data_IF_671933204235
#
_entry.id   IF_671933204235
#
_cell.length_a   1.000
_cell.length_b   1.000
_cell.length_c   1.000
_cell.angle_alpha   90.00
_cell.angle_beta   90.00
_cell.angle_gamma   90.00
#
_symmetry.space_group_name_H-M   'P 1'
#
loop_
_entity.id
_entity.type
_entity.pdbx_description
1 polymer ?
#
# COMPACT_ATOMS: atom_id res chain seq x y z
N UNK A 1 -5.98 26.44 70.23
CA UNK A 1 -5.85 25.37 70.04
C UNK A 1 -5.37 26.18 68.55
N UNK A 2 -4.24 25.44 68.32
CA UNK A 2 -3.50 26.01 66.66
C UNK A 2 -4.22 24.61 65.73
N UNK A 3 -4.89 25.47 64.42
CA UNK A 3 -5.11 24.39 63.20
C UNK A 3 -3.74 23.78 62.29
N UNK A 4 -4.21 22.36 62.38
CA UNK A 4 -2.67 21.67 61.61
C UNK A 4 -3.69 21.98 60.27
N UNK A 5 -2.61 22.08 59.39
CA UNK A 5 -3.06 22.40 58.22
C UNK A 5 -2.57 20.84 57.20
N UNK A 6 -3.61 19.70 56.87
CA UNK A 6 -3.32 18.77 56.06
C UNK A 6 -3.00 19.04 54.19
N UNK A 7 -1.58 19.16 54.83
CA UNK A 7 -1.39 18.71 52.82
C UNK A 7 -1.37 17.66 52.22
N UNK A 8 -2.21 17.03 51.54
CA UNK A 8 -2.64 16.36 50.61
C UNK A 8 -1.82 16.31 49.59
N UNK A 9 -0.16 15.27 49.37
CA UNK A 9 0.13 15.53 48.01
C UNK A 9 -0.38 14.78 47.27
N UNK A 10 -0.82 14.66 46.09
CA UNK A 10 -1.07 14.42 45.04
C UNK A 10 -0.12 13.70 43.91
N UNK A 11 0.27 12.11 44.40
CA UNK A 11 1.65 11.58 43.50
C UNK A 11 0.53 11.05 41.96
N UNK A 12 1.01 12.18 41.20
CA UNK A 12 0.13 11.52 39.83
C UNK A 12 1.04 10.33 39.06
N UNK A 13 0.34 9.02 39.23
CA UNK A 13 1.66 8.34 38.47
C UNK A 13 1.08 8.44 37.49
N UNK A 14 2.12 7.95 36.08
CA UNK A 14 2.00 7.95 35.15
C UNK A 14 2.15 6.75 34.51
N UNK A 15 1.25 5.67 34.34
CA UNK A 15 1.23 4.27 34.07
C UNK A 15 1.92 4.47 32.69
N UNK A 16 3.01 4.80 32.32
CA UNK A 16 3.38 4.33 31.12
C UNK A 16 3.08 2.80 30.08
N UNK A 17 2.30 2.20 29.78
CA UNK A 17 2.07 1.12 29.38
C UNK A 17 2.93 0.79 28.32
N UNK A 18 4.19 -0.11 28.21
CA UNK A 18 5.05 -0.78 27.25
C UNK A 18 3.70 -1.24 26.68
N UNK A 19 3.55 -0.83 25.10
CA UNK A 19 3.20 -1.53 24.43
C UNK A 19 4.06 -2.66 24.02
N UNK A 20 3.56 -3.65 24.18
CA UNK A 20 3.86 -5.25 23.39
C UNK A 20 4.41 -5.22 22.48
N UNK A 21 5.62 -5.46 21.71
CA UNK A 21 6.26 -5.01 20.42
C UNK A 21 5.47 -6.07 19.54
N UNK A 22 4.65 -5.41 18.85
CA UNK A 22 3.33 -6.11 17.93
C UNK A 22 4.09 -6.56 16.96
N UNK A 23 4.22 -7.91 16.65
CA UNK A 23 4.90 -8.32 15.72
C UNK A 23 4.76 -7.93 14.28
N UNK A 24 5.61 -7.16 13.57
CA UNK A 24 5.59 -6.71 12.29
C UNK A 24 5.39 -7.75 11.15
N UNK A 25 4.27 -7.25 11.01
CA UNK A 25 3.12 -8.50 10.33
C UNK A 25 1.91 -7.81 9.02
N UNK A 26 2.10 -6.89 8.19
CA UNK A 26 1.88 -6.27 7.71
C UNK A 26 0.99 -7.26 6.54
N UNK A 27 -0.23 -6.68 6.19
CA UNK A 27 -1.11 -7.93 5.12
C UNK A 27 -0.13 -7.84 3.63
N UNK A 28 -0.30 -9.22 2.96
CA UNK A 28 0.53 -9.05 1.80
C UNK A 28 -0.77 -9.48 0.81
N UNK A 29 -0.76 -8.71 -0.50
CA UNK A 29 -1.93 -8.80 -1.38
C UNK A 29 -1.20 -9.37 -2.50
N UNK A 30 -1.61 -10.03 -4.00
CA UNK A 30 -1.21 -9.99 -5.09
C UNK A 30 -1.65 -9.51 -5.63
N UNK A 31 -0.55 -8.21 -6.41
CA UNK A 31 -1.53 -7.68 -7.60
C UNK A 31 -1.95 -7.87 -8.78
N UNK A 32 -2.81 -7.43 -9.17
CA UNK A 32 -3.96 -8.17 -10.58
C UNK A 32 -3.05 -8.45 -11.47
N UNK A 33 -1.96 -8.03 -12.00
CA UNK A 33 -1.29 -8.00 -12.79
C UNK A 33 -0.14 -9.49 -12.93
N UNK A 34 -0.33 -10.05 -11.82
CA UNK A 34 0.31 -11.93 -11.12
C UNK A 34 -0.71 -11.99 -11.60
N UNK A 35 -1.79 -12.34 -11.17
CA UNK A 35 -2.38 -13.62 -11.71
C UNK A 35 -3.03 -14.05 -12.97
N UNK A 36 -2.91 -15.77 -13.15
CA UNK A 36 -3.52 -16.25 -14.59
C UNK A 36 -4.85 -16.20 -15.27
N UNK A 37 -5.03 -15.87 -15.99
CA UNK A 37 -6.39 -16.07 -16.70
C UNK A 37 -7.35 -17.34 -15.70
N UNK A 38 -7.98 -16.83 -14.85
CA UNK A 38 -8.72 -17.98 -14.40
C UNK A 38 -10.22 -17.41 -13.84
N UNK A 39 -11.22 -18.29 -13.11
CA UNK A 39 -12.49 -17.46 -12.30
C UNK A 39 -11.95 -16.88 -11.11
N UNK A 40 -13.16 -16.04 -11.01
CA UNK A 40 -12.49 -15.49 -9.53
C UNK A 40 -12.50 -16.20 -8.22
N UNK A 41 -13.73 -17.43 -8.12
CA UNK A 41 -13.48 -18.53 -7.28
C UNK A 41 -12.15 -19.42 -7.00
N UNK A 42 -11.51 -19.83 -7.99
CA UNK A 42 -10.21 -20.37 -8.67
C UNK A 42 -9.05 -19.50 -7.85
N UNK A 43 -9.39 -18.02 -8.36
CA UNK A 43 -8.24 -16.97 -7.81
C UNK A 43 -8.17 -16.73 -6.65
N UNK A 44 -9.36 -16.94 -5.83
CA UNK A 44 -9.40 -17.24 -4.62
C UNK A 44 -8.99 -17.90 -3.61
N UNK A 45 -9.37 -19.49 -4.17
CA UNK A 45 -8.88 -20.35 -3.80
C UNK A 45 -7.36 -20.70 -3.72
N UNK A 46 -6.86 -20.13 -5.02
CA UNK A 46 -5.29 -20.15 -5.18
C UNK A 46 -4.34 -19.27 -4.07
N UNK A 47 -5.10 -17.50 -4.26
CA UNK A 47 -4.42 -16.97 -3.41
C UNK A 47 -4.61 -17.43 -1.55
N UNK A 48 -5.78 -18.00 -1.31
CA UNK A 48 -5.71 -18.50 0.46
C UNK A 48 -4.73 -19.61 0.43
N UNK A 49 -4.99 -20.51 -0.70
CA UNK A 49 -3.59 -21.60 -0.50
C UNK A 49 -2.28 -21.23 -0.34
N UNK A 50 -1.90 -20.38 -1.00
CA UNK A 50 -0.29 -19.67 -1.44
C UNK A 50 -0.28 -18.90 0.25
N UNK A 51 -1.48 -18.10 0.65
CA UNK A 51 -1.16 -17.93 2.17
C UNK A 51 -1.13 -16.34 1.80
N UNK A 52 -1.78 -15.47 0.77
CA UNK A 52 -1.71 -14.32 0.39
C UNK A 52 -3.18 -13.91 1.52
N UNK A 53 -3.05 -12.48 1.88
CA UNK A 53 -4.84 -12.10 2.16
C UNK A 53 -5.50 -11.62 1.35
N UNK A 54 -5.30 -11.71 0.07
CA UNK A 54 -6.22 -11.33 -1.16
C UNK A 54 -5.52 -10.63 -2.43
N UNK A 55 -5.85 -9.61 -2.74
CA UNK A 55 -5.72 -9.27 -4.29
C UNK A 55 -5.99 -7.62 -4.16
N UNK A 56 -5.09 -7.04 -4.86
CA UNK A 56 -5.19 -5.21 -5.20
C UNK A 56 -4.88 -5.11 -6.31
N UNK A 57 -5.16 -4.16 -7.35
CA UNK A 57 -4.91 -3.32 -7.79
C UNK A 57 -5.40 -3.67 -8.95
N UNK A 58 -6.93 -3.73 -8.80
CA UNK A 58 -7.84 -4.22 -9.88
C UNK A 58 -8.24 -3.41 -11.05
N UNK A 59 -8.08 -3.32 -12.31
CA UNK A 59 -8.43 -2.75 -13.31
C UNK A 59 -9.99 -2.41 -13.48
N UNK A 60 -10.71 -2.84 -13.12
CA UNK A 60 -11.91 -3.21 -13.47
C UNK A 60 -13.00 -2.67 -12.18
N UNK A 61 -14.10 -1.49 -12.19
CA UNK A 61 -14.97 -0.89 -11.14
C UNK A 61 -16.11 -1.35 -11.35
N UNK A 62 -17.63 -1.45 -10.34
CA UNK A 62 -18.69 -1.44 -10.61
C UNK A 62 -19.12 -2.89 -10.43
N UNK A 63 -20.00 -3.31 -11.35
CA UNK A 63 -20.44 -4.05 -11.09
C UNK A 63 -19.92 -5.70 -11.13
N UNK A 64 -18.83 -5.69 -12.01
CA UNK A 64 -17.53 -6.59 -11.95
C UNK A 64 -16.54 -6.53 -11.04
N UNK A 65 -16.38 -5.60 -10.31
CA UNK A 65 -15.21 -4.87 -8.84
C UNK A 65 -16.66 -6.10 -7.86
N UNK A 66 -18.01 -5.17 -7.95
CA UNK A 66 -18.75 -6.49 -6.97
C UNK A 66 -18.77 -7.81 -6.88
N UNK A 67 -19.13 -8.24 -7.80
CA UNK A 67 -18.72 -10.01 -8.37
C UNK A 67 -17.38 -10.25 -7.89
N UNK A 68 -16.70 -10.11 -7.51
CA UNK A 68 -15.21 -10.22 -7.43
C UNK A 68 -14.82 -10.21 -5.63
N UNK A 69 -15.30 -9.14 -5.25
CA UNK A 69 -15.24 -8.98 -3.77
C UNK A 69 -16.19 -9.83 -3.71
N UNK A 70 -17.40 -10.07 -3.54
CA UNK A 70 -18.31 -11.08 -2.72
C UNK A 70 -17.34 -12.16 -3.05
N UNK A 71 -17.01 -12.94 -4.08
CA UNK A 71 -16.56 -14.20 -4.43
C UNK A 71 -15.04 -14.30 -3.49
N UNK A 72 -14.25 -13.14 -3.26
CA UNK A 72 -12.74 -13.27 -2.41
C UNK A 72 -13.58 -13.15 -0.87
N UNK A 73 -14.74 -12.72 -0.32
CA UNK A 73 -14.67 -12.57 1.32
C UNK A 73 -15.57 -13.80 1.37
N UNK A 74 -16.15 -14.24 0.80
CA UNK A 74 -16.55 -15.82 0.80
C UNK A 74 -15.62 -16.59 1.20
N UNK A 75 -14.09 -16.43 0.19
CA UNK A 75 -13.42 -17.21 0.86
C UNK A 75 -12.29 -16.34 2.19
N UNK A 76 -12.94 -15.47 2.55
CA UNK A 76 -12.03 -14.91 3.68
C UNK A 76 -10.85 -14.33 3.55
N UNK A 77 -10.64 -13.76 1.80
CA UNK A 77 -9.69 -12.82 1.70
C UNK A 77 -10.63 -11.50 1.02
N UNK A 78 -9.54 -10.48 1.10
CA UNK A 78 -10.14 -9.35 0.37
C UNK A 78 -9.81 -8.77 -0.49
N UNK A 79 -10.51 -8.11 -1.51
CA UNK A 79 -9.93 -7.06 -2.93
C UNK A 79 -9.22 -5.73 -2.44
N UNK A 80 -8.40 -5.44 -2.09
CA UNK A 80 -7.71 -4.10 -1.20
C UNK A 80 -8.18 -3.19 -1.92
N UNK A 81 -8.06 -2.90 -3.46
CA UNK A 81 -8.07 -1.92 -4.39
C UNK A 81 -8.06 -1.88 -5.82
N UNK A 82 -8.66 -1.06 -6.20
CA UNK A 82 -8.52 -0.65 -7.83
C UNK A 82 -7.40 0.60 -8.42
N UNK A 83 -6.89 0.28 -9.26
CA UNK A 83 -5.97 1.40 -9.32
C UNK A 83 -6.84 2.53 -10.91
N UNK A 84 -6.84 3.73 -10.65
CA UNK A 84 -7.41 4.18 -11.29
C UNK A 84 -6.40 5.61 -11.43
N UNK A 85 -6.98 6.24 -12.65
CA UNK A 85 -5.96 7.19 -13.14
C UNK A 85 -6.88 8.92 -12.33
N UNK A 86 -5.85 10.04 -11.95
CA UNK A 86 -7.12 11.14 -11.47
C UNK A 86 -7.40 11.52 -13.24
N UNK A 87 -8.00 12.59 -13.16
CA UNK A 87 -8.98 12.89 -14.07
C UNK A 87 -9.56 14.69 -13.59
N UNK A 88 -10.13 15.38 -14.53
CA UNK A 88 -10.46 16.95 -13.73
C UNK A 88 -11.66 16.32 -13.50
N UNK A 89 -12.46 15.34 -13.27
CA UNK A 89 -13.64 15.01 -12.57
C UNK A 89 -13.22 13.97 -11.44
N UNK A 90 -13.94 13.63 -10.58
CA UNK A 90 -13.53 12.77 -8.97
C UNK A 90 -14.18 11.48 -9.75
N UNK A 91 -13.85 10.48 -9.19
CA UNK A 91 -14.07 9.11 -9.45
C UNK A 91 -15.79 9.09 -9.17
N UNK A 92 -16.27 8.36 -9.43
CA UNK A 92 -17.39 7.81 -9.25
C UNK A 92 -17.66 6.90 -8.27
N UNK A 93 -18.64 7.35 -7.26
CA UNK A 93 -18.64 6.25 -6.55
C UNK A 93 -18.93 4.89 -6.47
N UNK A 94 -20.25 4.63 -7.51
CA UNK A 94 -20.46 3.27 -8.10
C UNK A 94 -19.68 2.48 -8.48
N UNK A 95 -18.14 3.13 -9.20
CA UNK A 95 -17.20 2.48 -9.45
C UNK A 95 -17.08 1.23 -8.50
N UNK A 96 -16.82 2.04 -7.04
CA UNK A 96 -15.88 1.53 -5.67
C UNK A 96 -16.51 1.23 -4.99
N UNK A 97 -17.63 1.65 -4.58
CA UNK A 97 -18.56 0.94 -3.47
C UNK A 97 -18.30 -0.32 -2.57
N UNK A 98 -18.34 -1.14 -3.39
CA UNK A 98 -17.90 -2.70 -3.55
C UNK A 98 -16.40 -2.87 -2.27
N UNK A 99 -15.88 -1.76 -2.26
CA UNK A 99 -14.91 -1.77 -1.50
C UNK A 99 -14.77 -1.35 -0.04
N UNK A 100 -16.08 -0.89 0.29
CA UNK A 100 -16.25 -0.24 1.34
C UNK A 100 -15.87 -0.55 2.50
N UNK A 101 -15.81 -0.26 3.66
CA UNK A 101 -14.81 -0.71 4.97
C UNK A 101 -13.51 -1.24 5.02
N UNK A 102 -13.00 -0.23 4.27
CA UNK A 102 -11.18 -0.46 4.25
C UNK A 102 -10.46 -0.53 2.89
N UNK A 103 -11.32 -0.70 1.79
CA UNK A 103 -10.68 -0.35 0.75
C UNK A 103 -9.91 0.79 0.39
N UNK A 104 -9.14 0.18 -0.90
CA UNK A 104 -8.31 1.74 -1.48
C UNK A 104 -8.75 1.96 -2.36
N UNK A 105 -8.47 3.56 -3.43
CA UNK A 105 -7.90 3.52 -4.45
C UNK A 105 -6.16 4.00 -4.47
N UNK A 106 -5.99 3.10 -5.27
CA UNK A 106 -4.36 3.27 -6.14
C UNK A 106 -4.64 4.44 -7.19
N UNK A 107 -4.21 5.91 -6.89
CA UNK A 107 -4.55 6.88 -8.18
C UNK A 107 -3.47 7.29 -8.74
N UNK A 108 -3.19 7.19 -9.82
CA UNK A 108 -2.17 7.91 -10.41
C UNK A 108 -2.57 9.21 -10.95
N UNK A 109 -1.07 9.80 -11.59
CA UNK A 109 -2.04 11.55 -11.30
C UNK A 109 -0.61 11.49 -12.95
N UNK A 110 -1.52 11.80 -13.79
CA UNK A 110 -0.64 11.70 -15.30
C UNK A 110 -0.36 13.51 -15.57
N UNK A 111 -1.20 14.28 -15.21
CA UNK A 111 -1.53 15.47 -15.09
C UNK A 111 -1.53 15.98 -14.09
N UNK A 112 -1.19 17.52 -14.03
CA UNK A 112 -1.65 18.18 -12.28
C UNK A 112 -2.03 19.97 -13.46
N UNK A 113 -3.02 19.92 -12.86
CA UNK A 113 -4.08 21.26 -12.93
C UNK A 113 -4.70 21.63 -11.66
N UNK A 114 -5.45 22.62 -11.76
CA UNK A 114 -6.49 23.00 -10.70
C UNK A 114 -7.49 22.42 -10.44
N UNK A 115 -7.98 22.09 -11.92
CA UNK A 115 -9.25 21.21 -11.97
C UNK A 115 -8.99 19.43 -11.61
N UNK A 116 -7.71 19.33 -11.61
CA UNK A 116 -7.47 17.88 -11.59
C UNK A 116 -6.91 17.85 -9.96
N UNK A 117 -6.67 18.95 -8.86
CA UNK A 117 -6.32 18.94 -7.64
C UNK A 117 -7.59 18.73 -6.75
N UNK A 118 -8.50 19.22 -7.50
CA UNK A 118 -10.19 19.73 -6.98
C UNK A 118 -10.52 18.30 -6.91
N UNK A 119 -10.63 17.83 -7.99
CA UNK A 119 -11.36 16.44 -8.26
C UNK A 119 -10.54 15.67 -7.70
N UNK A 120 -9.39 15.41 -6.90
CA UNK A 120 -8.70 14.49 -6.34
C UNK A 120 -9.06 14.86 -4.93
N UNK A 121 -9.78 16.07 -4.22
CA UNK A 121 -9.82 16.28 -2.85
C UNK A 121 -11.31 16.15 -3.03
N UNK A 122 -12.23 16.50 -4.26
CA UNK A 122 -13.84 15.26 -3.76
C UNK A 122 -13.61 14.18 -3.87
N UNK A 123 -12.73 13.25 -4.89
CA UNK A 123 -12.20 11.80 -4.59
C UNK A 123 -12.01 11.77 -2.97
N UNK A 124 -11.08 12.38 -2.71
CA UNK A 124 -10.80 11.74 -1.18
C UNK A 124 -12.07 12.12 -0.70
N UNK A 125 -13.11 12.92 -0.09
CA UNK A 125 -13.93 13.38 0.28
C UNK A 125 -15.42 11.86 0.46
N UNK A 126 -15.05 11.57 -1.17
CA UNK A 126 -15.97 10.31 -1.56
C UNK A 126 -15.82 9.16 -1.26
N UNK A 127 -14.64 8.88 -0.80
CA UNK A 127 -13.61 7.83 -0.45
C UNK A 127 -13.82 7.33 0.94
N UNK A 128 -13.91 8.87 1.69
CA UNK A 128 -13.75 8.86 3.09
C UNK A 128 -15.55 8.55 3.57
N UNK A 129 -16.67 8.69 2.89
CA UNK A 129 -17.86 8.33 3.17
C UNK A 129 -18.51 7.37 2.72
N UNK A 130 -17.42 6.26 1.95
CA UNK A 130 -17.67 4.83 1.92
C UNK A 130 -16.31 4.08 2.52
N UNK A 131 -15.72 5.20 3.35
CA UNK A 131 -14.56 4.56 4.97
C UNK A 131 -13.81 3.68 3.72
N UNK A 132 -13.17 4.09 2.73
CA UNK A 132 -12.22 3.44 2.25
C UNK A 132 -10.98 4.77 1.95
N UNK A 133 -9.50 4.48 1.68
CA UNK A 133 -8.76 5.53 1.44
C UNK A 133 -8.19 5.83 0.23
N UNK A 134 -7.49 6.76 -0.07
CA UNK A 134 -7.22 7.37 -1.73
C UNK A 134 -5.40 7.19 -1.23
N UNK A 135 -5.07 6.82 -1.97
CA UNK A 135 -3.06 6.97 -2.28
C UNK A 135 -2.73 6.84 -3.60
N UNK A 136 -2.20 7.99 -3.60
CA UNK A 136 -1.48 8.30 -4.44
C UNK A 136 -0.67 7.31 -4.86
N UNK A 137 0.30 7.15 -6.20
CA UNK A 137 0.59 5.81 -6.86
C UNK A 137 2.06 6.65 -8.10
N UNK A 138 2.85 6.92 -7.38
CA UNK A 138 3.76 7.81 -7.77
C UNK A 138 4.32 6.69 -9.26
N UNK A 139 4.23 7.18 -10.77
CA UNK A 139 4.31 6.51 -11.72
C UNK A 139 5.35 6.63 -12.45
N UNK A 140 6.50 6.18 -12.77
CA UNK A 140 6.82 6.75 -13.71
C UNK A 140 6.89 6.74 -15.29
N UNK A 141 6.89 8.11 -15.82
CA UNK A 141 6.49 8.63 -16.75
C UNK A 141 5.58 9.62 -16.53
N UNK A 142 4.85 9.90 -15.49
CA UNK A 142 3.67 10.86 -15.21
C UNK A 142 3.76 11.72 -14.38
N UNK A 143 3.03 13.29 -14.39
CA UNK A 143 3.54 14.19 -13.30
C UNK A 143 3.71 13.97 -12.22
N UNK A 144 3.22 12.90 -11.59
CA UNK A 144 3.83 12.44 -10.16
C UNK A 144 4.37 11.23 -10.34
N UNK A 145 5.76 11.12 -10.06
CA UNK A 145 6.61 9.75 -10.45
C UNK A 145 7.52 9.97 -9.50
N UNK A 146 8.10 10.79 -8.39
CA UNK A 146 8.07 10.36 -7.39
C UNK A 146 7.78 10.64 -5.84
N UNK A 147 8.53 10.41 -5.10
CA UNK A 147 7.98 10.09 -3.34
C UNK A 147 8.26 11.77 -3.09
N UNK A 148 9.08 12.62 -3.53
CA UNK A 148 8.70 14.22 -3.27
C UNK A 148 7.47 14.86 -3.97
N UNK A 149 7.18 14.67 -4.79
CA UNK A 149 6.15 15.02 -5.91
C UNK A 149 4.77 14.35 -5.31
N UNK A 150 4.95 13.68 -4.92
CA UNK A 150 3.57 12.59 -4.12
C UNK A 150 3.56 13.44 -2.79
N UNK A 151 4.61 13.38 -1.98
CA UNK A 151 4.15 14.49 -0.67
C UNK A 151 3.76 15.97 -0.74
N UNK A 152 4.34 16.63 -2.14
CA UNK A 152 3.85 18.37 -2.48
C UNK A 152 2.75 18.02 -3.06
N UNK A 153 2.25 16.62 -3.34
CA UNK A 153 0.38 16.95 -3.94
C UNK A 153 -0.31 16.28 -3.05
N UNK A 154 -0.47 15.74 -1.55
CA UNK A 154 -1.08 15.35 -1.01
C UNK A 154 -0.84 16.54 0.09
N UNK A 155 0.07 17.14 0.49
CA UNK A 155 0.19 18.91 1.08
C UNK A 155 -0.65 19.65 0.43
N UNK A 156 -0.42 19.48 -0.94
CA UNK A 156 -1.42 20.57 -1.54
C UNK A 156 -2.85 20.44 -1.36
N UNK A 157 -3.31 19.50 -1.71
CA UNK A 157 -4.59 18.81 -1.72
C UNK A 157 -5.20 18.48 0.20
N UNK A 158 -4.59 18.52 0.80
CA UNK A 158 -4.75 18.62 2.19
C UNK A 158 -5.90 18.21 3.13
N UNK A 159 -6.09 16.71 2.81
CA UNK A 159 -7.22 16.03 2.81
C UNK A 159 -6.46 14.42 3.93
N UNK A 160 -7.17 14.52 4.72
CA UNK A 160 -6.96 13.42 5.81
C UNK A 160 -7.14 11.78 5.48
N UNK A 161 -7.85 11.69 4.11
CA UNK A 161 -7.63 10.72 3.72
C UNK A 161 -7.38 10.43 1.93
N UNK A 162 -6.66 11.32 2.01
CA UNK A 162 -5.25 10.78 0.70
C UNK A 162 -3.98 10.69 1.25
N UNK A 163 -3.86 9.61 1.04
CA UNK A 163 -2.16 9.37 1.03
C UNK A 163 -1.29 9.41 0.25
N UNK A 164 -0.18 8.12 0.65
CA UNK A 164 0.72 7.53 -0.67
C UNK A 164 0.84 6.17 -0.22
N UNK A 165 1.23 5.67 -1.72
CA UNK A 165 1.83 4.37 -1.96
C UNK A 165 3.36 4.13 -2.35
N UNK A 166 3.88 3.90 -1.58
CA UNK A 166 5.49 3.86 -2.10
C UNK A 166 5.11 2.69 -2.99
N UNK A 167 5.88 2.73 -3.90
CA UNK A 167 6.43 1.81 -4.94
C UNK A 167 7.74 1.23 -5.46
N UNK A 168 8.30 0.56 -4.87
CA UNK A 168 9.57 -0.21 -4.97
C UNK A 168 10.23 0.17 -6.03
N UNK A 169 9.83 -0.36 -7.22
CA UNK A 169 9.59 -0.82 -8.71
C UNK A 169 10.35 1.03 -8.92
N UNK A 170 9.18 1.96 -8.82
CA UNK A 170 8.86 2.97 -9.51
C UNK A 170 10.37 4.01 -8.94
N UNK A 171 10.20 3.65 -7.49
CA UNK A 171 11.34 4.34 -6.79
C UNK A 171 12.94 4.23 -7.28
N UNK A 172 13.20 2.85 -7.28
CA UNK A 172 14.21 2.65 -8.13
C UNK A 172 14.67 2.90 -9.53
N UNK A 173 13.63 2.88 -10.27
CA UNK A 173 13.53 3.74 -11.16
C UNK A 173 13.72 5.49 -11.36
N UNK A 174 13.20 5.68 -10.98
CA UNK A 174 13.16 7.42 -10.46
C UNK A 174 13.66 8.24 -9.61
N UNK A 175 14.24 7.18 -8.61
CA UNK A 175 15.24 8.00 -7.43
C UNK A 175 16.36 7.47 -7.04
N UNK A 176 17.26 7.68 -6.01
CA UNK A 176 18.25 6.70 -5.53
C UNK A 176 17.94 6.04 -4.54
N UNK A 177 18.13 5.01 -5.05
CA UNK A 177 18.20 3.42 -3.60
C UNK A 177 18.83 4.03 -2.08
N UNK A 178 20.16 5.01 -2.42
CA UNK A 178 20.42 5.48 -0.78
C UNK A 178 19.55 6.47 -0.28
N UNK A 179 19.12 6.98 -1.06
CA UNK A 179 17.75 7.69 -0.26
C UNK A 179 16.69 7.28 0.06
N UNK A 180 16.33 5.96 0.53
CA UNK A 180 15.17 5.08 1.20
C UNK A 180 14.71 5.42 2.23
N UNK A 181 15.56 5.66 3.31
CA UNK A 181 14.69 5.64 4.72
C UNK A 181 14.61 6.95 4.35
N UNK A 182 15.76 8.05 4.29
CA UNK A 182 15.21 9.52 4.45
C UNK A 182 13.63 9.73 3.87
N UNK A 183 13.46 9.08 2.21
CA UNK A 183 12.24 9.35 1.55
C UNK A 183 11.20 8.76 2.10
N UNK A 184 11.07 7.32 2.92
CA UNK A 184 10.36 6.63 3.42
C UNK A 184 10.23 7.63 5.12
N UNK A 185 11.14 8.36 5.86
CA UNK A 185 10.65 9.24 6.92
C UNK A 185 9.73 9.92 6.72
N UNK A 186 10.26 11.06 5.04
CA UNK A 186 9.32 11.96 5.23
C UNK A 186 7.72 12.00 4.89
N UNK A 187 7.86 10.67 4.17
CA UNK A 187 6.49 9.99 3.73
C UNK A 187 5.62 9.70 5.07
N UNK A 188 6.30 9.08 6.15
CA UNK A 188 5.62 8.42 7.06
C UNK A 188 4.18 9.21 7.57
N UNK A 189 4.17 10.48 7.64
CA UNK A 189 2.42 10.88 7.85
C UNK A 189 1.52 10.39 6.94
N UNK A 190 2.01 10.42 5.71
CA UNK A 190 1.03 10.21 4.81
C UNK A 190 1.30 8.71 4.38
N UNK A 191 1.79 8.08 4.52
CA UNK A 191 2.29 6.37 3.77
C UNK A 191 1.08 5.44 4.21
N UNK A 192 -0.24 5.09 3.24
CA UNK A 192 -1.15 4.53 3.83
C UNK A 192 -1.08 2.93 3.02
N UNK A 193 0.05 2.60 2.13
CA UNK A 193 0.45 1.11 1.59
C UNK A 193 2.14 1.32 0.73
N UNK A 194 2.48 -0.18 0.91
CA UNK A 194 3.49 -0.15 -0.05
C UNK A 194 3.31 -0.94 -1.05
N UNK A 195 4.39 -1.29 -2.18
CA UNK A 195 4.26 -2.08 -3.37
C UNK A 195 5.70 -2.66 -3.40
N UNK A 196 5.82 -3.64 -3.33
CA UNK A 196 7.42 -4.30 -3.59
C UNK A 196 7.40 -5.16 -4.74
N UNK A 197 8.61 -5.45 -5.08
CA UNK A 197 8.87 -7.08 -5.88
C UNK A 197 10.13 -6.99 -5.97
N UNK A 198 11.11 -8.26 -6.37
CA UNK A 198 12.15 -8.74 -6.54
C UNK A 198 12.87 -7.52 -7.37
N UNK A 199 13.85 -7.03 -7.40
CA UNK A 199 14.13 -6.17 -7.82
C UNK A 199 16.14 -6.10 -7.89
N UNK A 200 16.70 -5.43 -9.02
CA UNK A 200 18.30 -5.65 -9.01
C UNK A 200 18.42 -4.16 -8.38
N UNK A 201 19.54 -4.05 -7.38
CA UNK A 201 19.53 -2.40 -6.79
C UNK A 201 20.04 -1.37 -8.06
N UNK A 202 20.61 -2.06 -8.75
CA UNK A 202 21.24 -1.33 -9.76
C UNK A 202 20.59 -1.14 -11.03
N UNK A 203 19.42 -1.86 -11.42
CA UNK A 203 18.38 -2.75 -12.20
C UNK A 203 18.15 -1.10 -12.89
N UNK A 204 17.77 -1.12 -14.28
CA UNK A 204 17.69 0.06 -15.76
C UNK A 204 16.34 0.08 -15.82
N UNK A 205 15.73 -1.32 -16.59
CA UNK A 205 14.51 -1.73 -16.77
C UNK A 205 13.57 -2.64 -16.27
N UNK A 206 12.43 -2.65 -16.85
CA UNK A 206 11.43 -3.49 -16.40
C UNK A 206 11.71 -4.36 -15.54
N UNK A 207 12.54 -5.09 -16.71
CA UNK A 207 12.48 -6.68 -16.51
C UNK A 207 14.05 -6.93 -15.33
N UNK A 208 14.53 -5.89 -15.10
CA UNK A 208 15.67 -5.78 -13.65
C UNK A 208 15.03 -5.44 -13.05
N UNK A 209 14.00 -4.67 -12.65
CA UNK A 209 13.46 -3.98 -11.22
C UNK A 209 12.36 -4.43 -11.00
N UNK A 210 11.69 -5.32 -11.49
CA UNK A 210 10.30 -6.46 -11.59
C UNK A 210 10.20 -7.82 -11.75
N UNK A 211 10.86 -8.35 -10.76
CA UNK A 211 10.97 -10.13 -10.61
C UNK A 211 10.32 -10.61 -9.37
N UNK A 212 10.37 -11.65 -9.25
CA UNK A 212 9.72 -12.32 -8.41
C UNK A 212 10.59 -12.39 -6.99
N UNK A 213 9.69 -11.94 -5.86
CA UNK A 213 10.18 -11.10 -4.83
C UNK A 213 11.71 -11.85 -3.83
N UNK A 214 12.13 -13.37 -4.60
CA UNK A 214 12.70 -14.27 -3.78
C UNK A 214 14.26 -13.52 -5.00
N UNK A 215 13.85 -12.59 -6.27
CA UNK A 215 14.99 -12.50 -6.90
C UNK A 215 15.50 -10.89 -6.73
N UNK A 216 16.93 -11.18 -7.47
CA UNK A 216 17.48 -9.83 -7.33
C UNK A 216 18.44 -8.96 -6.33
N UNK A 217 19.05 -8.27 -6.60
CA UNK A 217 20.10 -7.49 -5.32
C UNK A 217 19.53 -6.72 -4.27
N UNK A 218 18.35 -6.05 -4.82
CA UNK A 218 18.27 -5.17 -3.64
C UNK A 218 17.78 -5.60 -2.36
N UNK A 219 18.45 -5.01 -1.25
CA UNK A 219 18.17 -5.34 0.01
C UNK A 219 16.65 -5.86 1.00
N UNK A 220 15.80 -6.42 0.38
CA UNK A 220 14.75 -6.07 0.95
C UNK A 220 14.25 -6.06 2.46
N UNK A 221 15.04 -6.63 3.08
CA UNK A 221 15.29 -6.62 4.54
C UNK A 221 15.40 -4.93 5.09
N UNK A 222 16.17 -4.11 4.25
CA UNK A 222 16.35 -2.96 4.36
C UNK A 222 15.13 -1.93 4.46
N UNK A 223 14.06 -2.14 3.21
CA UNK A 223 12.77 -1.72 2.85
C UNK A 223 12.21 -2.28 3.70
N UNK A 224 11.54 -3.00 4.84
CA UNK A 224 11.17 -3.56 5.58
C UNK A 224 11.47 -3.51 7.12
N UNK A 225 12.59 -3.55 7.19
CA UNK A 225 13.18 -2.74 9.14
C UNK A 225 13.14 -1.07 9.03
N UNK A 226 12.89 -0.68 7.66
CA UNK A 226 12.73 0.85 7.49
C UNK A 226 11.13 1.34 8.36
N UNK A 227 10.09 0.16 7.47
CA UNK A 227 8.97 0.24 7.98
C UNK A 227 8.73 -0.15 8.89
N UNK A 228 8.91 -0.99 9.32
CA UNK A 228 8.96 -1.34 10.87
C UNK A 228 9.72 -0.68 12.02
N UNK A 229 10.70 0.54 11.95
CA UNK A 229 11.03 1.20 12.13
C UNK A 229 9.90 2.36 12.41
N UNK A 230 9.33 2.53 11.61
CA UNK A 230 8.39 3.54 11.22
C UNK A 230 7.05 3.66 11.90
N UNK A 231 6.91 2.31 12.76
CA UNK A 231 5.67 1.12 12.69
C UNK A 231 4.78 1.57 11.97
N UNK A 232 4.94 1.30 10.28
CA UNK A 232 3.90 1.28 9.23
C UNK A 232 3.50 -0.41 9.82
N UNK A 233 1.49 0.44 9.64
CA UNK A 233 0.55 -1.14 9.70
C UNK A 233 -0.15 -0.74 8.34
N UNK A 234 0.37 -0.16 7.47
CA UNK A 234 -0.36 0.05 6.72
C UNK A 234 -0.15 -1.76 5.36
N UNK A 235 -0.94 -2.17 4.12
CA UNK A 235 -1.18 -3.60 3.68
C UNK A 235 0.14 -3.12 2.66
N UNK A 236 1.07 -4.67 2.50
CA UNK A 236 1.95 -4.46 1.39
C UNK A 236 1.38 -5.28 -0.02
N UNK A 237 1.77 -4.83 -1.25
CA UNK A 237 1.46 -5.25 -2.54
C UNK A 237 2.31 -5.84 -3.21
N UNK A 238 2.18 -7.19 -3.87
CA UNK A 238 3.28 -7.70 -4.84
C UNK A 238 3.37 -7.30 -5.83
N UNK A 239 4.31 -6.86 -6.32
CA UNK A 239 4.19 -5.94 -8.05
C UNK A 239 4.59 -7.31 -9.01
N UNK A 240 3.81 -7.70 -9.88
CA UNK A 240 4.25 -8.73 -11.04
C UNK A 240 3.93 -8.35 -12.72
N UNK A 241 4.24 -6.84 -12.87
CA UNK A 241 4.20 -6.60 -14.38
C UNK A 241 5.00 -7.50 -15.00
N UNK A 242 4.74 -8.01 -15.88
CA UNK A 242 5.55 -8.84 -17.12
C UNK A 242 6.82 -9.29 -16.59
N UNK A 243 6.15 -9.95 -15.16
CA UNK A 243 7.30 -11.21 -15.11
C UNK A 243 6.94 -12.50 -15.71
N UNK A 244 7.64 -12.85 -16.57
CA UNK A 244 8.35 -13.94 -17.09
C UNK A 244 7.61 -15.51 -16.10
N UNK A 245 7.39 -16.70 -16.92
CA UNK A 245 7.22 -18.10 -16.65
C UNK A 245 5.93 -17.94 -15.99
N UNK A 246 5.78 -19.43 -15.37
CA UNK A 246 4.38 -19.56 -14.45
C UNK A 246 3.52 -18.58 -13.61
N UNK A 247 3.15 -18.26 -13.98
CA UNK A 247 2.09 -16.53 -12.60
C UNK A 247 2.20 -17.61 -11.17
N UNK A 248 1.23 -19.09 -11.37
CA UNK A 248 1.31 -19.12 -9.99
C UNK A 248 2.82 -19.76 -9.38
N UNK A 249 3.69 -19.96 -10.11
CA UNK A 249 4.80 -20.65 -9.35
C UNK A 249 5.84 -19.24 -8.85
N UNK A 250 5.32 -18.21 -9.65
CA UNK A 250 5.96 -17.02 -9.62
C UNK A 250 5.07 -16.21 -8.26
N UNK A 251 3.99 -16.47 -7.95
CA UNK A 251 3.03 -15.74 -6.56
C UNK A 251 3.82 -16.56 -5.48
N UNK A 252 3.99 -17.98 -5.77
CA UNK A 252 4.53 -19.40 -5.27
C UNK A 252 6.09 -18.70 -4.39
N UNK A 253 6.64 -18.38 -5.58
CA UNK A 253 8.29 -18.21 -4.91
C UNK A 253 8.44 -16.15 -4.36
N UNK A 254 7.55 -15.95 -4.34
CA UNK A 254 7.28 -14.30 -3.98
C UNK A 254 6.71 -14.33 -2.26
N UNK A 255 5.37 -15.37 -2.09
CA UNK A 255 5.02 -15.54 -0.98
C UNK A 255 6.23 -16.18 -0.16
N UNK A 256 6.88 -17.23 -0.54
CA UNK A 256 7.86 -17.84 0.23
C UNK A 256 9.29 -17.09 0.96
N UNK A 257 9.58 -16.11 -0.28
CA UNK A 257 10.07 -15.01 0.14
C UNK A 257 10.20 -14.00 1.57
N UNK A 258 8.86 -13.63 0.88
CA UNK A 258 7.84 -12.83 2.15
C UNK A 258 7.98 -13.03 3.06
N UNK A 259 7.61 -14.44 3.82
CA UNK A 259 7.76 -15.18 4.98
C UNK A 259 8.96 -15.38 5.55
N UNK A 260 9.90 -15.41 4.77
CA UNK A 260 11.28 -15.61 5.10
C UNK A 260 12.49 -14.13 5.49
N UNK A 261 11.72 -12.73 4.65
CA UNK A 261 11.65 -11.90 5.31
C UNK A 261 11.32 -11.16 6.24
N UNK A 262 10.19 -11.46 6.64
CA UNK A 262 9.21 -11.02 7.78
C UNK A 262 9.68 -11.85 9.16
N UNK A 263 10.28 -13.59 9.04
CA UNK A 263 10.53 -14.01 9.55
C UNK A 263 11.48 -13.49 10.35
N UNK A 264 13.06 -12.81 9.72
CA UNK A 264 13.99 -12.68 10.01
C UNK A 264 13.97 -10.61 10.56
N UNK A 265 13.14 -10.14 10.83
CA UNK A 265 12.52 -9.09 11.40
C UNK A 265 11.70 -9.23 12.05
N UNK A 266 10.70 -10.32 12.73
CA UNK A 266 10.71 -10.50 14.17
C UNK A 266 11.94 -10.10 15.31
#
# INVERSE_FOLDING_TARGET
MKPYYLIISFILTMCVTARADDAFKPEFYAFFNGMPPMSYEDEAIMLKGLGYNGISQIYVGGDELEQRVDVYRKHGLKVLSVYLGASDKPINANLVKSLENGGMIELTVKNISPEVIESIRQTAEMAAQLNIRVAVYPHHGNAVATMPQAIDLVEKVSHPNLGIMFNLCHFLKNEKAEDLESVLGKAAPYLFSVSTCGANLDGKNWDTLIQTLDKGTFPQKRLFAALKKLNFTGPVGLQCFAVKGDKRTNLKNSIDAWKTILNELQ
#
